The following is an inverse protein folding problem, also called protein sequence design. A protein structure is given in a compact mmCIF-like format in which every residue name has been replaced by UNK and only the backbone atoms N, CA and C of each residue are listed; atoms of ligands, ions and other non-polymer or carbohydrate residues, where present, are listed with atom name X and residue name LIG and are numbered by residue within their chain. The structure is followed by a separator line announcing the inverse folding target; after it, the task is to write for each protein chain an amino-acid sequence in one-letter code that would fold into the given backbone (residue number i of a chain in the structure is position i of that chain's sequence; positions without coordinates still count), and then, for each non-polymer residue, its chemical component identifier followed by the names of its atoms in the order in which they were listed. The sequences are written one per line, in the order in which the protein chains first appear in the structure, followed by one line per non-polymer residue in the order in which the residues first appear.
data_IF_561022244470
#
_entry.id   IF_561022244470
#
_cell.length_a   1.000
_cell.length_b   1.000
_cell.length_c   1.000
_cell.angle_alpha   90.00
_cell.angle_beta   90.00
_cell.angle_gamma   90.00
#
_symmetry.space_group_name_H-M   'P 1'
#
loop_
_entity.id
_entity.type
_entity.pdbx_description
1 polymer ?
#
# COMPACT_ATOMS: atom_id res chain seq x y z
N UNK A 1 -8.36 -7.01 2.50
CA UNK A 1 -8.75 -5.85 1.95
C UNK A 1 -7.74 -4.94 2.59
N UNK A 2 -7.07 -4.31 1.59
CA UNK A 2 -5.64 -3.23 1.97
C UNK A 2 -6.37 -2.44 3.14
N UNK A 3 -7.40 -1.66 2.99
CA UNK A 3 -7.66 -0.74 4.10
C UNK A 3 -8.13 -1.75 5.27
N UNK A 4 -9.02 -2.43 5.48
CA UNK A 4 -8.75 -3.61 6.63
C UNK A 4 -7.46 -4.36 7.12
N UNK A 5 -6.85 -4.32 6.37
CA UNK A 5 -5.27 -4.89 6.79
C UNK A 5 -4.66 -3.57 7.69
N UNK A 6 -5.18 -2.24 7.52
CA UNK A 6 -4.61 -1.26 7.67
C UNK A 6 -5.03 -1.15 9.34
N UNK A 7 -6.48 -0.99 9.11
CA UNK A 7 -7.34 -0.87 10.34
C UNK A 7 -7.16 -2.20 11.42
N UNK A 8 -6.62 -3.27 11.19
CA UNK A 8 -6.04 -4.28 11.79
C UNK A 8 -5.01 -4.48 12.29
N UNK A 9 -4.10 -3.68 11.84
CA UNK A 9 -2.51 -3.05 12.10
C UNK A 9 -2.68 -1.86 13.06
N UNK A 10 -4.12 -1.95 13.27
CA UNK A 10 -4.14 -0.54 14.03
C UNK A 10 -4.06 0.75 14.03
N UNK A 11 -4.59 1.26 12.46
CA UNK A 11 -4.63 2.11 11.95
C UNK A 11 -5.44 3.01 12.89
N UNK A 12 -5.43 4.36 13.08
CA UNK A 12 -6.60 5.16 13.54
C UNK A 12 -7.42 6.23 12.32
N UNK A 13 -6.06 6.16 11.17
CA UNK A 13 -6.54 7.28 9.83
C UNK A 13 -6.40 6.23 8.58
N UNK A 14 -7.18 6.07 8.29
CA UNK A 14 -7.18 4.88 6.96
C UNK A 14 -8.03 5.56 6.06
N UNK A 15 -7.17 6.72 4.78
CA UNK A 15 -7.40 7.05 3.81
C UNK A 15 -7.76 6.50 2.37
N UNK A 16 -8.63 6.50 1.61
CA UNK A 16 -8.78 6.21 0.21
C UNK A 16 -9.06 7.48 -0.79
N UNK A 17 -7.86 7.63 -1.14
CA UNK A 17 -7.71 9.27 -2.12
C UNK A 17 -7.55 8.60 -4.11
N UNK A 18 -8.57 9.16 -4.50
CA UNK A 18 -8.54 8.74 -6.23
C UNK A 18 -8.08 10.61 -6.77
N UNK A 19 -6.96 10.05 -7.42
CA UNK A 19 -6.01 11.15 -8.20
C UNK A 19 -5.67 10.82 -9.45
N UNK A 20 -5.83 12.01 -10.36
CA UNK A 20 -4.84 12.05 -11.66
C UNK A 20 -4.35 10.50 -11.98
N UNK A 21 -5.51 9.24 -11.92
CA UNK A 21 -5.60 8.28 -12.23
C UNK A 21 -5.06 7.01 -11.82
N UNK A 22 -4.85 7.54 -10.20
CA UNK A 22 -4.42 6.61 -9.14
C UNK A 22 -5.40 6.65 -8.20
N UNK A 23 -5.03 5.50 -7.40
CA UNK A 23 -5.87 5.06 -6.15
C UNK A 23 -5.01 4.80 -5.24
N UNK A 24 -4.78 6.02 -4.16
CA UNK A 24 -4.00 5.99 -2.98
C UNK A 24 -4.54 5.22 -1.65
N UNK A 25 -3.67 4.27 -1.02
CA UNK A 25 -4.73 3.69 0.35
C UNK A 25 -3.08 4.15 1.16
N UNK A 26 -3.81 5.14 2.07
CA UNK A 26 -3.04 5.62 3.15
C UNK A 26 -3.60 5.62 4.26
N UNK A 27 -2.43 5.61 5.24
CA UNK A 27 -2.82 5.00 6.57
C UNK A 27 -1.31 5.86 7.37
N UNK A 28 -2.11 6.37 9.03
CA UNK A 28 -1.28 6.66 9.43
C UNK A 28 -0.32 5.53 10.70
N UNK A 29 -0.24 4.72 10.39
CA UNK A 29 0.42 3.14 10.47
C UNK A 29 1.64 2.70 9.41
N UNK A 30 2.24 2.20 9.52
CA UNK A 30 2.95 1.35 8.33
C UNK A 30 2.34 -0.52 8.72
N UNK A 31 1.72 -0.61 8.35
CA UNK A 31 0.93 -2.01 7.86
C UNK A 31 1.75 -3.13 7.17
N UNK A 32 2.52 -2.89 6.52
CA UNK A 32 3.44 -3.70 6.05
C UNK A 32 4.70 -3.62 6.59
N UNK A 33 4.76 -3.46 7.52
CA UNK A 33 5.74 -3.25 8.49
C UNK A 33 6.61 -4.73 8.64
N UNK A 34 8.07 -4.96 8.13
CA UNK A 34 8.62 -6.50 7.97
C UNK A 34 7.80 -7.70 7.01
N UNK A 35 7.03 -6.89 6.15
CA UNK A 35 6.88 -7.90 5.36
C UNK A 35 6.52 -6.92 3.62
N UNK A 36 7.22 -6.44 3.64
CA UNK A 36 7.48 -4.98 2.44
C UNK A 36 7.46 -5.82 1.16
N UNK A 37 8.42 -6.43 0.92
CA UNK A 37 9.10 -7.17 -0.08
C UNK A 37 8.03 -8.48 -0.58
N UNK A 38 7.95 -9.29 0.21
CA UNK A 38 6.47 -10.60 0.02
C UNK A 38 5.11 -9.83 0.03
N UNK A 39 4.81 -8.73 0.49
CA UNK A 39 3.18 -8.30 0.26
C UNK A 39 2.90 -8.04 -1.09
N UNK A 40 3.99 -7.84 -1.81
CA UNK A 40 3.64 -7.09 -3.24
C UNK A 40 4.25 -8.26 -4.47
N UNK A 41 5.02 -9.29 -4.05
CA UNK A 41 5.86 -10.01 -4.57
C UNK A 41 4.38 -11.90 -4.89
N UNK A 42 3.72 -11.76 -3.39
CA UNK A 42 2.77 -12.88 -3.51
C UNK A 42 1.94 -12.94 -2.53
N UNK A 43 1.22 -13.93 -1.55
CA UNK A 43 0.49 -14.29 -0.76
C UNK A 43 1.46 -13.73 0.51
N UNK A 44 1.64 -13.24 1.51
CA UNK A 44 2.23 -13.13 2.85
C UNK A 44 1.70 -12.92 3.52
N UNK A 45 2.00 -14.04 4.83
CA UNK A 45 0.77 -13.98 6.24
C UNK A 45 0.55 -12.69 6.70
N UNK A 46 -0.68 -12.65 7.20
CA UNK A 46 -0.74 -11.71 8.07
C UNK A 46 -1.35 -11.52 9.09
N UNK A 47 -0.91 -11.68 10.29
CA UNK A 47 -1.01 -12.36 11.54
C UNK A 47 -2.42 -11.58 12.29
N UNK A 48 -2.39 -10.13 12.19
CA UNK A 48 -3.68 -9.15 12.49
C UNK A 48 -4.87 -9.42 11.97
N UNK A 49 -5.38 -10.21 11.00
CA UNK A 49 -6.00 -11.03 10.18
C UNK A 49 -6.43 -12.49 11.01
N UNK A 50 -5.97 -13.12 11.67
CA UNK A 50 -5.76 -13.76 12.35
C UNK A 50 -4.82 -15.84 11.75
N UNK A 51 -5.36 -16.52 12.21
CA UNK A 51 -4.42 -17.85 11.79
C UNK A 51 -4.29 -17.98 10.44
N UNK A 52 -5.71 -17.34 9.24
CA UNK A 52 -5.52 -17.73 8.56
C UNK A 52 -5.18 -16.14 7.35
N UNK A 53 -4.65 -15.14 7.93
CA UNK A 53 -4.49 -14.18 7.47
C UNK A 53 -4.11 -13.99 6.30
N UNK A 54 -3.98 -13.08 5.54
CA UNK A 54 -3.02 -12.81 4.52
C UNK A 54 -3.11 -11.54 3.63
N UNK A 55 -2.06 -10.97 3.31
CA UNK A 55 -2.08 -9.38 2.82
C UNK A 55 -3.10 -9.81 0.99
N UNK A 56 -3.16 -8.61 1.03
CA UNK A 56 -4.28 -8.22 -0.30
C UNK A 56 -3.68 -7.63 -1.34
N UNK A 57 -2.11 -7.23 -1.49
CA UNK A 57 -1.66 -6.10 -1.69
C UNK A 57 -1.07 -6.49 -3.07
N UNK A 58 -0.53 -8.38 -3.23
CA UNK A 58 -0.61 -8.94 -4.61
C UNK A 58 -1.41 -8.47 -5.62
N UNK A 59 -2.89 -8.62 -5.56
CA UNK A 59 -3.93 -8.62 -6.35
C UNK A 59 -3.76 -7.62 -7.21
N UNK A 60 -3.95 -6.26 -6.50
CA UNK A 60 -4.18 -4.94 -6.94
C UNK A 60 -2.76 -4.86 -7.84
N UNK A 61 -1.77 -5.28 -7.69
CA UNK A 61 -0.06 -5.17 -8.01
C UNK A 61 -0.20 -5.73 -9.97
N UNK A 62 -0.96 -7.02 -9.99
CA UNK A 62 -1.49 -7.63 -11.08
C UNK A 62 -1.71 -7.17 -12.23
N UNK A 63 -3.27 -6.11 -11.31
CA UNK A 63 -4.11 -5.66 -12.26
C UNK A 63 -3.34 -4.14 -12.63
N UNK A 64 -2.65 -3.49 -12.37
CA UNK A 64 -1.77 -2.35 -12.55
C UNK A 64 -1.01 -1.96 -12.95
N UNK A 65 -0.71 -0.95 -13.84
CA UNK A 65 0.32 -0.10 -14.87
C UNK A 65 1.59 0.14 -14.09
N UNK A 66 1.36 0.71 -13.01
CA UNK A 66 2.27 0.95 -11.98
C UNK A 66 1.72 0.71 -10.58
N UNK A 67 2.92 0.65 -9.72
CA UNK A 67 2.14 0.63 -8.09
C UNK A 67 3.94 1.03 -7.47
N UNK A 68 3.32 1.88 -6.58
CA UNK A 68 4.24 2.75 -5.53
C UNK A 68 3.52 2.58 -4.21
N UNK A 69 4.48 2.25 -3.18
CA UNK A 69 4.78 2.63 -1.35
C UNK A 69 5.32 3.64 -0.95
N UNK A 70 5.10 4.02 -0.10
CA UNK A 70 6.25 5.13 0.29
C UNK A 70 6.12 5.33 1.78
N UNK A 71 6.85 5.64 2.78
CA UNK A 71 7.12 5.91 4.31
C UNK A 71 7.19 7.26 4.02
N UNK A 72 7.95 7.94 5.11
CA UNK A 72 7.78 9.04 5.48
C UNK A 72 8.87 9.94 4.62
N UNK A 73 9.93 9.06 4.30
CA UNK A 73 11.22 9.81 3.37
C UNK A 73 11.93 9.17 2.33
N UNK A 74 11.04 7.47 2.00
CA UNK A 74 11.07 6.74 0.84
C UNK A 74 10.05 6.84 -0.10
N UNK A 75 9.77 6.54 -1.09
CA UNK A 75 9.49 6.43 -2.23
C UNK A 75 9.85 4.77 -2.93
N UNK A 76 9.38 4.04 -2.91
CA UNK A 76 9.82 2.32 -3.62
C UNK A 76 8.83 2.46 -4.63
N UNK A 77 9.39 2.31 -5.87
CA UNK A 77 8.58 1.42 -7.07
C UNK A 77 8.11 0.20 -6.89
N UNK A 78 7.28 -0.34 -7.14
CA UNK A 78 7.15 -1.53 -6.82
C UNK A 78 6.56 -2.41 -8.04
N UNK A 79 5.70 -1.68 -8.62
CA UNK A 79 5.82 -2.04 -10.51
C UNK A 79 5.39 -1.09 -11.37
N UNK A 80 6.21 -1.05 -12.16
CA UNK A 80 5.95 -0.24 -13.48
C UNK A 80 7.10 0.99 -13.96
N UNK A 81 6.72 2.12 -14.59
CA UNK A 81 7.48 3.26 -14.76
C UNK A 81 7.40 4.62 -13.47
N UNK A 82 6.43 4.70 -13.09
CA UNK A 82 5.96 6.00 -12.44
C UNK A 82 5.52 5.56 -11.36
N UNK A 83 6.04 6.47 -10.09
CA UNK A 83 5.62 6.97 -9.00
C UNK A 83 4.40 7.52 -8.59
N UNK A 84 4.25 8.17 -9.82
CA UNK A 84 2.65 8.65 -9.63
C UNK A 84 2.55 10.22 -8.50
N UNK A 85 1.48 10.02 -7.70
CA UNK A 85 1.57 11.44 -6.75
C UNK A 85 2.47 10.77 -5.95
N UNK A 86 3.16 10.01 -5.90
CA UNK A 86 4.04 9.45 -4.52
C UNK A 86 5.47 10.31 -4.73
N UNK A 87 6.10 10.37 -6.36
CA UNK A 87 7.07 11.10 -6.89
C UNK A 87 7.05 12.56 -6.31
N UNK A 88 6.79 13.19 -5.44
CA UNK A 88 6.59 14.49 -4.78
C UNK A 88 6.82 14.44 -2.95
N UNK A 89 6.85 13.50 -2.58
CA UNK A 89 6.93 13.32 -1.14
C UNK A 89 6.51 14.22 -0.29
N UNK A 90 5.16 13.80 0.05
CA UNK A 90 4.40 14.76 1.42
C UNK A 90 3.26 14.02 1.65
N UNK A 91 2.61 14.16 2.66
CA UNK A 91 1.33 13.86 3.13
C UNK A 91 1.50 13.48 4.79
N UNK A 92 0.05 13.53 5.28
CA UNK A 92 0.23 13.09 6.87
C UNK A 92 -0.13 11.55 7.02
N UNK A 93 0.44 10.97 6.70
CA UNK A 93 0.97 9.30 6.52
C UNK A 93 2.09 8.77 6.89
N UNK A 94 2.25 7.29 7.61
CA UNK A 94 2.74 6.27 7.65
C UNK A 94 3.42 5.48 6.70
N UNK A 95 2.40 5.04 6.08
CA UNK A 95 2.61 4.16 4.34
C UNK A 95 1.57 4.97 3.84
N UNK A 96 2.18 4.97 2.53
CA UNK A 96 0.84 4.61 1.11
C UNK A 96 1.34 3.68 0.35
N UNK A 97 0.18 3.51 -0.34
CA UNK A 97 0.54 2.25 -1.67
C UNK A 97 -0.29 2.73 -2.50
N UNK A 98 0.10 3.27 -3.88
CA UNK A 98 -0.55 3.83 -4.97
C UNK A 98 -0.83 3.00 -5.64
N UNK A 99 -1.62 2.83 -6.67
CA UNK A 99 -2.05 1.97 -7.72
C UNK A 99 -2.64 2.93 -9.08
N UNK A 100 -2.08 2.53 -10.16
CA UNK A 100 -2.23 3.37 -11.02
C UNK A 100 -4.00 2.62 -11.78
N UNK A 101 -4.49 3.31 -12.02
CA UNK A 101 -5.74 2.89 -13.16
C UNK A 101 -5.24 2.66 -14.18
N UNK A 102 -5.91 1.20 -14.88
CA UNK A 102 -5.60 1.12 -16.08
C UNK A 102 -6.08 2.18 -17.30
#
# INVERSE_FOLDING_TARGET
MIVLEAILAGAGDVRVEVADGWICVCADVDWLQGIEAEAFSGFAPFTAGGPNGVTSEFFPVVFSASVATAKRSEVRLVKGASAGPLGGLGGSWERVVAFELP
#
